data_IF_491696868973
#
_entry.id   IF_491696868973
#
_cell.length_a   1.000
_cell.length_b   1.000
_cell.length_c   1.000
_cell.angle_alpha   90.00
_cell.angle_beta   90.00
_cell.angle_gamma   90.00
#
_symmetry.space_group_name_H-M   'P 1'
#
loop_
_entity.id
_entity.type
_entity.pdbx_description
1 polymer ?
#
# COMPACT_ATOMS: atom_id res chain seq x y z
N UNK A 1 -10.28 0.79 -11.96
CA UNK A 1 -10.80 -0.39 -11.74
C UNK A 1 -9.15 -1.52 -12.18
N UNK A 2 -8.97 -1.87 -13.40
CA UNK A 2 -7.85 -2.06 -13.30
C UNK A 2 -6.73 -2.35 -12.30
N UNK A 3 -5.97 -1.67 -11.84
CA UNK A 3 -5.23 -1.91 -10.66
C UNK A 3 -5.83 -2.53 -9.41
N UNK A 4 -7.26 -2.70 -9.40
CA UNK A 4 -7.36 -3.50 -8.11
C UNK A 4 -7.44 -4.83 -8.18
N UNK A 5 -7.09 -5.69 -9.63
CA UNK A 5 -6.84 -6.95 -9.81
C UNK A 5 -6.14 -7.63 -9.39
N UNK A 6 -4.90 -6.14 -9.54
CA UNK A 6 -3.53 -6.87 -9.09
C UNK A 6 -3.47 -7.07 -7.37
N UNK A 7 -3.86 -6.65 -6.96
CA UNK A 7 -3.83 -6.67 -5.78
C UNK A 7 -4.64 -7.77 -4.84
N UNK A 8 -5.64 -7.76 -5.85
CA UNK A 8 -7.25 -9.27 -5.25
C UNK A 8 -5.99 -10.32 -5.83
N UNK A 9 -5.00 -10.72 -6.74
CA UNK A 9 -4.64 -12.12 -7.40
C UNK A 9 -4.11 -12.89 -6.42
N UNK A 10 -3.41 -12.85 -5.32
CA UNK A 10 -3.09 -13.64 -4.85
C UNK A 10 -3.59 -13.88 -3.48
N UNK A 11 -4.66 -13.18 -3.11
CA UNK A 11 -6.00 -13.60 -2.27
C UNK A 11 -6.93 -14.95 -3.20
N UNK A 12 -7.33 -14.38 -4.19
CA UNK A 12 -8.05 -15.23 -5.24
C UNK A 12 -7.27 -16.60 -5.34
N UNK A 13 -6.01 -16.71 -5.59
CA UNK A 13 -5.34 -17.19 -5.39
C UNK A 13 -4.66 -18.63 -4.35
N UNK A 14 -5.51 -18.11 -3.70
CA UNK A 14 -5.59 -18.49 -1.97
C UNK A 14 -6.54 -18.50 -1.74
N UNK A 15 -7.75 -18.54 -2.32
CA UNK A 15 -9.02 -19.00 -2.61
C UNK A 15 -9.80 -17.64 -1.63
N UNK A 16 -8.99 -17.03 -1.17
CA UNK A 16 -9.70 -15.21 -0.67
C UNK A 16 -10.28 -14.48 -1.32
N UNK A 17 -11.05 -13.51 -0.61
CA UNK A 17 -11.38 -12.44 -0.89
C UNK A 17 -11.45 -11.10 0.47
N UNK A 18 -11.87 -9.97 -0.05
CA UNK A 18 -12.13 -9.04 1.37
C UNK A 18 -12.85 -8.58 0.11
N UNK A 19 -14.56 -7.38 1.08
CA UNK A 19 -15.40 -7.23 0.45
C UNK A 19 -15.22 -5.86 0.54
N UNK A 20 -14.53 -4.95 0.96
CA UNK A 20 -14.54 -3.40 0.45
C UNK A 20 -13.65 -3.34 -0.95
N UNK A 21 -12.96 -1.90 -0.74
CA UNK A 21 -12.17 -1.31 -2.05
C UNK A 21 -10.66 -1.35 -1.36
N UNK A 22 -9.64 -1.78 -2.44
CA UNK A 22 -8.28 -1.94 -2.02
C UNK A 22 -8.09 -0.25 -1.88
N UNK A 23 -8.49 0.36 -2.24
CA UNK A 23 -7.79 1.90 -1.73
C UNK A 23 -9.07 2.57 -2.08
N UNK A 24 -8.88 4.19 -1.61
CA UNK A 24 -9.35 5.14 -1.83
C UNK A 24 -8.57 6.58 -1.94
N UNK A 25 -9.28 7.49 -2.48
CA UNK A 25 -8.43 9.11 -2.19
C UNK A 25 -8.60 9.60 -0.80
N UNK A 26 -7.69 10.61 -0.84
CA UNK A 26 -7.67 11.07 0.62
C UNK A 26 -7.87 12.35 0.73
N UNK A 27 -8.73 13.06 1.25
CA UNK A 27 -8.92 14.32 1.11
C UNK A 27 -7.88 15.40 1.96
N UNK A 28 -7.49 16.43 1.63
CA UNK A 28 -6.88 17.25 1.76
C UNK A 28 -7.36 18.28 3.40
N UNK A 29 -8.79 18.32 3.75
CA UNK A 29 -8.62 18.48 4.94
C UNK A 29 -9.59 17.25 6.03
N UNK A 30 -9.35 16.23 6.35
CA UNK A 30 -10.02 15.51 7.28
C UNK A 30 -11.07 14.57 7.02
N UNK A 31 -10.89 14.85 5.39
CA UNK A 31 -12.14 13.75 4.70
C UNK A 31 -11.41 12.20 4.32
N UNK A 32 -11.26 11.41 4.99
CA UNK A 32 -10.39 10.46 4.89
C UNK A 32 -11.01 9.39 3.88
N UNK A 33 -12.06 9.93 3.06
CA UNK A 33 -12.44 8.79 1.97
C UNK A 33 -12.85 10.48 0.83
N UNK A 34 -12.36 10.53 -0.11
CA UNK A 34 -12.80 11.69 -1.23
C UNK A 34 -11.81 11.39 -2.31
N UNK A 35 -13.14 11.14 -3.48
CA UNK A 35 -12.74 11.20 -4.43
C UNK A 35 -11.62 12.30 -5.06
N UNK A 36 -10.95 12.04 -6.61
CA UNK A 36 -12.01 11.30 -7.74
C UNK A 36 -11.83 10.03 -7.69
N UNK A 37 -10.37 9.16 -7.15
CA UNK A 37 -9.77 7.85 -7.26
C UNK A 37 -9.79 6.77 -6.42
N UNK A 38 -10.13 5.93 -6.67
CA UNK A 38 -10.04 4.50 -6.13
C UNK A 38 -9.64 3.41 -6.78
N UNK A 39 -8.97 2.25 -6.04
CA UNK A 39 -8.39 0.88 -6.00
C UNK A 39 -10.18 0.35 -5.50
N UNK A 40 -10.58 -0.34 -6.84
CA UNK A 40 -11.98 -0.91 -6.67
C UNK A 40 -12.57 -1.97 -8.00
N UNK A 41 -13.13 -2.45 -7.86
CA UNK A 41 -13.45 -3.36 -9.15
C UNK A 41 -14.76 -2.79 -9.63
N UNK A 42 -15.45 -2.59 -8.63
CA UNK A 42 -16.72 -1.77 -9.23
C UNK A 42 -16.59 -0.15 -9.26
N UNK A 43 -16.97 0.17 -10.51
CA UNK A 43 -17.24 1.92 -10.62
C UNK A 43 -18.13 2.37 -9.87
N UNK A 44 -18.53 3.59 -8.92
CA UNK A 44 -20.22 3.90 -8.90
C UNK A 44 -21.06 4.70 -10.26
N UNK A 45 -22.50 4.53 -9.47
CA UNK A 45 -23.10 5.09 -10.77
C UNK A 45 -22.63 6.66 -11.45
N UNK A 46 -22.27 7.58 -10.88
CA UNK A 46 -21.57 8.54 -11.39
C UNK A 46 -20.11 8.40 -12.42
N UNK A 47 -19.56 7.19 -11.83
CA UNK A 47 -18.28 6.93 -12.30
C UNK A 47 -17.86 5.32 -12.51
N UNK A 48 -18.65 4.68 -13.85
CA UNK A 48 -18.18 3.08 -14.00
C UNK A 48 -17.35 2.91 -14.27
N UNK A 49 -16.12 3.90 -15.01
CA UNK A 49 -15.00 3.64 -15.49
C UNK A 49 -13.96 3.82 -14.19
N UNK A 50 -14.46 4.29 -13.10
CA UNK A 50 -13.12 4.50 -12.16
C UNK A 50 -12.83 6.20 -12.62
N UNK A 51 -11.64 6.36 -12.21
CA UNK A 51 -11.19 7.75 -12.09
C UNK A 51 -9.30 7.04 -12.84
N UNK A 52 -9.19 7.77 -14.20
CA UNK A 52 -7.34 7.36 -14.29
C UNK A 52 -6.85 8.25 -13.18
N UNK A 53 -5.44 7.67 -12.88
CA UNK A 53 -4.78 8.35 -11.82
C UNK A 53 -3.99 9.75 -12.57
N UNK A 54 -4.04 10.50 -11.88
CA UNK A 54 -3.14 11.62 -12.36
C UNK A 54 -1.76 11.77 -11.02
N UNK A 55 -0.95 12.67 -11.95
CA UNK A 55 -0.08 13.07 -10.81
C UNK A 55 -0.37 13.65 -9.76
N UNK A 56 0.11 13.60 -8.16
CA UNK A 56 0.15 14.10 -6.69
C UNK A 56 -1.42 13.76 -6.51
N UNK A 57 -2.07 12.80 -7.58
CA UNK A 57 -3.52 12.08 -6.06
C UNK A 57 -3.10 11.12 -5.25
N UNK A 58 -3.50 11.07 -4.13
CA UNK A 58 -3.23 10.73 -2.80
C UNK A 58 -4.67 9.28 -2.89
N UNK A 59 -3.90 8.40 -2.53
CA UNK A 59 -4.56 6.96 -2.73
C UNK A 59 -4.11 5.76 -1.10
N UNK A 60 -5.05 5.36 -0.60
CA UNK A 60 -4.74 4.29 -0.19
C UNK A 60 -4.48 2.80 -0.69
N UNK A 61 -3.66 1.58 -0.19
CA UNK A 61 -3.71 0.74 -0.66
C UNK A 61 -3.84 -0.26 0.49
N UNK A 62 -4.85 -0.51 1.11
CA UNK A 62 -5.69 -1.63 2.23
C UNK A 62 -6.00 -3.01 1.88
N UNK A 63 -5.37 -3.51 1.76
CA UNK A 63 -6.15 -4.87 1.10
C UNK A 63 -5.96 -5.82 2.80
N UNK A 64 -6.89 -6.63 2.64
CA UNK A 64 -7.05 -7.01 4.13
C UNK A 64 -7.91 -8.58 4.04
N UNK A 65 -7.89 -9.47 5.00
CA UNK A 65 -8.25 -10.47 5.09
C UNK A 65 -8.82 -10.78 6.74
N UNK A 66 -10.29 -11.19 6.56
CA UNK A 66 -11.24 -11.37 7.64
C UNK A 66 -11.99 -12.27 8.06
N UNK A 67 -11.29 -13.12 8.58
CA UNK A 67 -11.99 -14.50 9.06
C UNK A 67 -12.93 -14.29 10.03
N UNK A 68 -14.29 -14.52 10.09
CA UNK A 68 -15.57 -14.52 10.94
C UNK A 68 -14.99 -15.25 12.30
N UNK A 69 -15.40 -14.90 13.47
CA UNK A 69 -14.53 -15.63 14.39
C UNK A 69 -13.86 -16.03 15.09
N UNK A 70 -12.56 -15.73 13.96
CA UNK A 70 -11.03 -15.84 14.11
C UNK A 70 -10.21 -14.14 14.45
N UNK A 71 -9.98 -13.61 12.93
CA UNK A 71 -8.71 -12.38 13.03
C UNK A 71 -9.22 -11.61 11.85
N UNK A 72 -8.79 -10.48 12.20
CA UNK A 72 -8.70 -9.69 10.81
C UNK A 72 -7.73 -8.79 10.85
N UNK A 73 -6.63 -9.09 9.74
CA UNK A 73 -5.42 -8.57 9.30
C UNK A 73 -5.57 -7.65 7.72
N UNK A 74 -5.37 -5.99 8.40
CA UNK A 74 -5.11 -5.17 7.18
C UNK A 74 -3.54 -4.49 6.92
N UNK A 75 -3.03 -4.51 5.93
CA UNK A 75 -1.92 -3.97 5.74
C UNK A 75 -2.04 -2.48 4.78
N UNK A 76 -1.74 -1.13 5.24
CA UNK A 76 -2.09 -0.42 4.45
C UNK A 76 -1.22 0.99 4.50
N UNK A 77 -1.29 1.39 3.34
CA UNK A 77 0.05 2.55 3.41
C UNK A 77 -0.54 3.95 2.28
N UNK A 78 -0.38 4.61 2.76
CA UNK A 78 -0.93 6.09 1.92
C UNK A 78 0.46 6.33 0.75
N UNK A 79 -0.53 6.58 -0.42
CA UNK A 79 0.62 7.06 -1.80
C UNK A 79 -0.11 7.59 -2.42
N UNK A 80 1.79 8.39 -3.10
CA UNK A 80 1.02 9.63 -4.03
C UNK A 80 1.65 8.61 -5.42
N UNK A 81 0.38 9.04 -6.10
CA UNK A 81 0.67 9.17 -7.68
C UNK A 81 1.82 9.77 -8.23
N UNK A 82 2.90 9.36 -9.02
CA UNK A 82 4.47 10.32 -9.50
C UNK A 82 3.90 9.98 -11.28
N UNK A 83 4.73 10.96 -11.72
CA UNK A 83 4.97 10.66 -13.25
C UNK A 83 6.26 9.99 -13.13
N UNK A 84 6.45 8.82 -14.02
CA UNK A 84 7.66 7.77 -14.16
C UNK A 84 8.28 8.23 -15.74
N UNK A 85 8.77 7.36 -16.39
CA UNK A 85 9.03 7.55 -17.60
C UNK A 85 8.15 7.81 -18.84
N UNK A 86 8.81 9.28 -19.76
CA UNK A 86 7.99 8.82 -20.83
C UNK A 86 8.65 8.57 -21.89
N UNK A 87 7.75 7.65 -22.88
CA UNK A 87 8.72 6.99 -24.01
C UNK A 87 7.64 6.98 -25.09
N UNK A 88 7.90 5.54 -26.18
CA UNK A 88 6.73 5.74 -27.37
C UNK A 88 5.49 4.73 -26.84
N UNK A 89 5.08 4.06 -26.11
CA UNK A 89 4.40 3.62 -24.98
C UNK A 89 3.58 4.63 -24.40
N UNK A 90 4.06 5.92 -24.02
CA UNK A 90 3.18 6.81 -23.17
C UNK A 90 4.18 7.10 -22.09
N UNK A 91 3.27 7.94 -20.99
CA UNK A 91 3.75 8.53 -20.05
C UNK A 91 3.26 7.16 -19.02
N UNK A 92 4.74 6.72 -17.91
CA UNK A 92 4.70 5.50 -17.41
C UNK A 92 4.18 6.53 -15.50
N UNK A 93 3.15 5.55 -15.02
CA UNK A 93 3.10 6.49 -13.74
C UNK A 93 3.36 5.21 -13.22
N UNK A 94 4.30 5.89 -11.29
CA UNK A 94 4.25 5.21 -10.43
C UNK A 94 3.84 5.70 -8.98
N UNK A 95 3.91 4.84 -8.01
CA UNK A 95 3.27 5.19 -6.48
C UNK A 95 4.21 5.28 -5.83
N UNK A 96 4.76 6.21 -4.73
CA UNK A 96 5.63 6.45 -3.81
C UNK A 96 4.83 6.48 -2.78
N UNK A 97 5.49 6.03 -1.67
CA UNK A 97 4.47 5.88 -0.12
C UNK A 97 4.77 7.37 0.30
N UNK A 98 4.06 7.37 1.66
CA UNK A 98 3.23 8.85 2.24
C UNK A 98 3.44 8.00 3.70
N UNK A 99 3.06 6.90 3.63
CA UNK A 99 3.32 6.52 5.15
C UNK A 99 4.80 5.66 5.53
N UNK A 100 5.39 6.24 6.59
CA UNK A 100 6.30 5.47 7.20
C UNK A 100 6.31 5.02 8.72
N UNK A 101 5.60 3.99 8.59
CA UNK A 101 5.29 2.86 9.44
C UNK A 101 5.98 1.72 9.31
N UNK A 102 6.68 0.64 10.19
CA UNK A 102 7.49 -0.36 9.66
C UNK A 102 5.76 -1.21 9.63
N UNK A 103 6.50 -2.62 8.64
CA UNK A 103 5.43 -3.19 8.68
C UNK A 103 5.63 -4.18 10.46
N UNK A 104 5.10 -5.05 11.04
CA UNK A 104 5.07 -5.89 11.81
C UNK A 104 5.96 -7.43 11.52
N UNK A 105 7.30 -7.54 11.27
CA UNK A 105 8.03 -8.71 10.72
C UNK A 105 7.68 -10.10 11.39
N UNK A 106 7.10 -10.02 12.57
CA UNK A 106 6.93 -10.74 13.60
C UNK A 106 5.56 -12.02 13.25
N UNK A 107 4.78 -11.22 12.85
CA UNK A 107 3.77 -11.67 11.64
C UNK A 107 3.96 -11.85 9.87
N UNK A 108 5.08 -12.07 10.04
CA UNK A 108 5.30 -12.35 8.50
C UNK A 108 6.62 -13.39 8.87
N UNK A 109 6.19 -14.63 7.59
CA UNK A 109 6.40 -15.57 7.28
C UNK A 109 7.67 -15.80 6.25
N UNK A 110 9.00 -15.28 6.11
CA UNK A 110 9.88 -15.17 4.95
C UNK A 110 10.05 -16.26 4.09
N UNK A 111 9.71 -17.09 4.26
CA UNK A 111 10.01 -18.68 3.42
C UNK A 111 8.95 -18.67 2.32
N UNK A 112 7.55 -17.65 2.97
CA UNK A 112 6.69 -17.87 1.80
C UNK A 112 6.41 -16.37 0.58
N UNK A 113 7.48 -15.94 0.72
CA UNK A 113 7.71 -14.69 0.18
C UNK A 113 8.91 -15.33 -0.99
N UNK A 114 8.70 -14.34 -2.11
CA UNK A 114 9.77 -14.48 -3.18
C UNK A 114 10.95 -13.40 -2.72
N UNK A 115 12.08 -13.62 -3.80
CA UNK A 115 12.98 -12.74 -3.30
C UNK A 115 12.51 -10.93 -3.40
N UNK A 116 11.96 -11.07 -5.10
CA UNK A 116 11.73 -9.69 -4.94
C UNK A 116 10.13 -9.06 -3.86
N UNK A 117 9.73 -9.77 -3.34
CA UNK A 117 8.93 -9.52 -2.09
C UNK A 117 9.36 -8.83 -1.13
N UNK A 118 10.25 -10.39 -0.36
CA UNK A 118 11.17 -9.53 0.62
C UNK A 118 12.63 -8.26 -0.23
N UNK A 119 12.66 -8.71 -0.90
CA UNK A 119 13.47 -7.26 -1.74
C UNK A 119 12.80 -5.91 -1.06
N UNK A 120 11.50 -5.74 -1.58
CA UNK A 120 10.26 -4.71 -1.87
C UNK A 120 10.19 -4.21 -0.61
N UNK A 121 10.07 -5.15 0.90
CA UNK A 121 10.10 -4.88 2.29
C UNK A 121 11.13 -4.09 2.35
N UNK A 122 12.00 -4.65 2.61
CA UNK A 122 13.37 -4.61 2.81
C UNK A 122 13.72 -3.30 2.70
N UNK A 123 13.44 -2.60 0.99
CA UNK A 123 13.55 -1.39 0.54
C UNK A 123 12.52 -0.61 1.29
N UNK A 124 11.94 -0.87 1.72
CA UNK A 124 10.41 0.03 2.46
C UNK A 124 11.27 0.33 3.52
N UNK A 125 11.25 -0.97 4.34
CA UNK A 125 12.09 -0.46 6.07
C UNK A 125 13.10 -0.09 5.77
N UNK A 126 14.18 0.26 5.03
CA UNK A 126 14.96 0.86 4.94
C UNK A 126 14.94 2.70 4.62
N UNK A 127 13.80 2.70 3.73
CA UNK A 127 13.46 4.20 3.87
C UNK A 127 12.35 4.73 4.92
N UNK A 128 11.83 3.73 5.75
CA UNK A 128 11.28 4.17 6.86
C UNK A 128 12.17 4.24 8.24
N UNK A 129 13.40 3.20 8.35
CA UNK A 129 14.56 3.75 8.43
C UNK A 129 14.78 5.14 8.64
N UNK A 130 15.33 5.53 7.33
CA UNK A 130 16.38 6.72 6.92
C UNK A 130 15.44 7.91 7.11
N UNK A 131 13.55 8.33 6.93
CA UNK A 131 13.02 8.73 7.36
C UNK A 131 12.90 9.40 8.76
N UNK A 132 12.56 8.37 9.48
CA UNK A 132 11.93 8.15 10.77
C UNK A 132 13.39 8.49 11.87
N UNK A 133 14.28 7.61 11.41
CA UNK A 133 15.48 7.55 12.48
C UNK A 133 16.20 8.56 13.07
N UNK A 134 16.30 10.16 12.14
CA UNK A 134 16.55 11.74 12.77
C UNK A 134 15.77 11.85 14.28
N UNK A 135 14.64 11.51 13.95
CA UNK A 135 13.47 12.01 15.21
C UNK A 135 13.59 11.64 16.25
N UNK A 136 14.42 10.56 16.54
CA UNK A 136 14.32 9.01 17.60
C UNK A 136 15.90 8.72 18.19
N UNK A 137 15.67 8.82 19.61
CA UNK A 137 16.87 8.80 20.09
C UNK A 137 16.86 7.10 21.43
N UNK A 138 17.76 7.43 21.80
CA UNK A 138 17.80 6.06 23.16
C UNK A 138 17.13 4.56 22.49
N UNK A 139 16.09 4.33 23.07
CA UNK A 139 15.31 3.38 23.04
C UNK A 139 14.29 2.78 21.96
N UNK A 140 13.90 4.64 21.75
CA UNK A 140 13.14 4.42 20.59
C UNK A 140 13.43 4.18 19.24
N UNK A 141 14.88 4.81 18.90
CA UNK A 141 15.47 4.70 17.81
C UNK A 141 16.04 3.18 17.63
N UNK A 142 16.72 2.09 19.04
CA UNK A 142 16.85 0.94 19.11
C UNK A 142 15.94 -0.09 18.76
N UNK A 143 14.37 0.64 18.99
CA UNK A 143 12.91 -0.23 18.70
C UNK A 143 12.83 -0.35 16.83
N UNK A 144 12.93 1.12 16.58
CA UNK A 144 12.83 1.47 14.73
C UNK A 144 13.69 0.72 14.11
N UNK A 145 14.93 0.39 14.47
CA UNK A 145 16.18 -0.22 13.94
C UNK A 145 15.48 -1.96 13.81
N UNK A 146 15.58 -2.51 15.32
CA UNK A 146 15.19 -3.70 15.15
C UNK A 146 13.60 -4.11 14.23
N UNK A 147 12.93 -2.90 14.18
CA UNK A 147 11.07 -2.84 13.61
C UNK A 147 11.57 -3.05 11.73
N UNK A 148 12.76 -2.18 11.41
CA UNK A 148 13.03 -2.07 10.39
C UNK A 148 14.15 -3.15 9.64
N UNK A 149 14.35 -3.85 10.62
CA UNK A 149 15.59 -5.00 10.18
C UNK A 149 15.22 -5.29 8.80
N UNK A 150 16.13 -5.80 8.18
CA UNK A 150 16.17 -6.41 6.93
C UNK A 150 15.64 -8.40 7.40
N UNK A 151 14.55 -9.08 6.43
CA UNK A 151 14.37 -10.89 6.38
C UNK A 151 15.21 -11.11 5.12
#
# INVERSE_FOLDING_TARGET
>A
MNLDIIAREPFWEAGLDFKHGTGHGVGYVLNVHEGPNAFRYKGTEDRPGGAVFEEGMVTTDEPGIYIEGKYGIRLENELVCQKGEKNEYGQFMYFENLTYVPFDLDAIDPKQMTEVEKKRLNDYHANVYKVVSPYLQGEELAWLKEATRAI
#
